data_IF_023719060648
#
_entry.id   IF_023719060648
#
_cell.length_a   1.000
_cell.length_b   1.000
_cell.length_c   1.000
_cell.angle_alpha   90.00
_cell.angle_beta   90.00
_cell.angle_gamma   90.00
#
_symmetry.space_group_name_H-M   'P 1'
#
loop_
_entity.id
_entity.type
_entity.pdbx_description
1 polymer ?
#
# COMPACT_ATOMS: atom_id res chain seq x y z
N UNK A 1 11.37 26.01 28.04
CA UNK A 1 11.47 24.19 28.44
C UNK A 1 9.89 24.23 27.52
N UNK A 2 9.18 24.55 27.55
CA UNK A 2 7.66 24.44 27.51
C UNK A 2 7.98 24.77 25.48
N UNK A 3 7.94 25.79 25.37
CA UNK A 3 7.86 26.00 23.61
C UNK A 3 8.85 24.85 22.91
N UNK A 4 9.97 24.19 23.49
CA UNK A 4 11.05 22.97 23.11
C UNK A 4 10.20 22.21 22.84
N UNK A 5 8.96 21.67 23.91
CA UNK A 5 8.66 20.06 24.03
C UNK A 5 6.85 20.86 23.50
N UNK A 6 6.93 21.59 23.01
CA UNK A 6 5.37 21.76 21.87
C UNK A 6 5.86 22.02 20.51
N UNK A 7 6.93 22.31 20.56
CA UNK A 7 7.54 22.20 19.03
C UNK A 7 8.03 21.02 18.42
N UNK A 8 8.32 19.99 19.39
CA UNK A 8 8.96 18.79 19.23
C UNK A 8 7.49 17.80 19.34
N UNK A 9 6.68 17.69 19.84
CA UNK A 9 5.29 17.41 19.64
C UNK A 9 4.92 17.92 18.48
N UNK A 10 4.43 19.38 17.66
CA UNK A 10 3.95 19.68 16.21
C UNK A 10 5.17 18.74 15.48
N UNK A 11 6.51 18.70 15.33
CA UNK A 11 6.81 18.36 14.59
C UNK A 11 7.27 16.56 14.35
N UNK A 12 6.96 16.02 15.68
CA UNK A 12 6.68 14.80 15.79
C UNK A 12 5.17 14.24 15.30
N UNK A 13 4.33 14.71 15.63
CA UNK A 13 3.04 14.52 14.92
C UNK A 13 2.85 14.59 13.09
N UNK A 14 3.77 15.56 12.90
CA UNK A 14 4.06 16.18 11.12
C UNK A 14 4.71 14.73 10.66
N UNK A 15 6.11 14.49 11.43
CA UNK A 15 6.66 13.00 11.34
C UNK A 15 5.93 12.19 11.07
N UNK A 16 5.00 11.24 12.21
CA UNK A 16 3.91 10.57 11.95
C UNK A 16 3.48 10.56 10.62
N UNK A 17 2.57 11.95 10.47
CA UNK A 17 1.58 11.91 9.10
C UNK A 17 2.58 11.61 8.09
N UNK A 18 3.96 12.33 7.87
CA UNK A 18 5.39 11.88 6.56
C UNK A 18 5.07 11.01 6.37
N UNK A 19 5.45 10.13 8.07
CA UNK A 19 6.11 8.45 7.47
C UNK A 19 4.64 7.96 7.09
N UNK A 20 3.45 8.07 7.71
CA UNK A 20 2.39 7.10 6.88
C UNK A 20 2.13 7.52 5.82
N UNK A 21 2.05 8.09 5.39
CA UNK A 21 1.74 8.75 3.75
C UNK A 21 3.38 8.35 2.72
N UNK A 22 4.66 8.04 2.81
CA UNK A 22 5.54 8.27 2.34
C UNK A 22 5.97 6.74 2.56
N UNK A 23 6.05 5.80 3.23
CA UNK A 23 6.69 4.73 3.93
C UNK A 23 6.62 3.82 3.04
N UNK A 24 5.46 3.66 2.24
CA UNK A 24 5.45 2.70 1.22
C UNK A 24 5.93 3.01 -0.05
N UNK A 25 6.20 4.00 -0.40
CA UNK A 25 6.75 4.63 -1.97
C UNK A 25 8.34 5.57 -1.62
N UNK A 26 8.85 5.73 -0.53
CA UNK A 26 9.87 5.94 -0.67
C UNK A 26 11.44 5.02 -0.45
N UNK A 27 11.35 3.87 0.92
CA UNK A 27 11.78 2.89 0.73
C UNK A 27 11.85 2.16 -0.72
N UNK A 28 10.46 2.20 -1.09
CA UNK A 28 10.53 1.02 -2.49
C UNK A 28 11.36 0.92 -2.98
N UNK A 29 11.15 2.84 -3.81
CA UNK A 29 12.52 3.16 -4.29
C UNK A 29 13.66 3.47 -4.28
N UNK A 30 14.16 3.04 -2.78
CA UNK A 30 15.57 3.17 -2.71
C UNK A 30 16.00 1.66 -2.28
N UNK A 31 15.17 0.60 -2.30
CA UNK A 31 15.86 -0.55 -2.56
C UNK A 31 15.47 -1.26 -4.27
N UNK A 32 14.10 -0.70 -4.70
CA UNK A 32 14.56 -0.96 -6.27
C UNK A 32 15.57 -0.64 -6.80
N UNK A 33 16.22 0.68 -6.66
CA UNK A 33 17.30 1.26 -7.04
C UNK A 33 18.46 0.19 -7.01
N UNK A 34 18.66 -0.15 -5.93
CA UNK A 34 19.79 -1.14 -5.49
C UNK A 34 19.77 -2.56 -6.05
N UNK A 35 18.57 -2.84 -6.63
CA UNK A 35 18.62 -4.23 -7.79
C UNK A 35 18.87 -3.64 -8.92
N UNK A 36 20.29 -4.70 -9.67
CA UNK A 36 20.60 -4.90 -10.72
C UNK A 36 19.90 -5.90 -11.42
N UNK A 37 18.99 -6.44 -11.13
CA UNK A 37 18.29 -7.28 -11.88
C UNK A 37 18.72 -9.09 -12.01
N UNK A 38 20.00 -9.03 -11.84
CA UNK A 38 20.22 -10.43 -11.63
C UNK A 38 21.15 -10.91 -10.58
N UNK A 39 21.71 -9.99 -8.94
CA UNK A 39 22.18 -10.83 -8.21
C UNK A 39 20.96 -10.97 -6.93
N UNK A 40 21.15 -11.88 -6.22
CA UNK A 40 20.14 -12.01 -5.52
C UNK A 40 20.33 -11.20 -4.04
N UNK A 41 21.39 -10.94 -3.62
CA UNK A 41 21.77 -9.94 -2.69
C UNK A 41 21.20 -8.64 -2.88
N UNK A 42 21.31 -8.11 -3.70
CA UNK A 42 20.46 -6.65 -4.41
C UNK A 42 19.31 -6.65 -4.64
N UNK A 43 18.29 -7.63 -5.28
CA UNK A 43 16.78 -7.94 -5.68
C UNK A 43 16.33 -8.14 -3.85
N UNK A 44 17.15 -9.32 -3.08
CA UNK A 44 16.45 -9.50 -1.82
C UNK A 44 15.83 -8.42 -0.69
N UNK A 45 16.34 -6.89 -0.51
CA UNK A 45 16.08 -6.07 0.52
C UNK A 45 15.01 -5.37 -0.45
N UNK A 46 14.59 -5.47 -1.50
CA UNK A 46 13.24 -5.22 -1.84
C UNK A 46 12.33 -6.07 -1.78
N UNK A 47 12.54 -7.52 -2.11
CA UNK A 47 11.34 -8.13 -2.49
C UNK A 47 11.10 -8.66 -1.07
N UNK A 48 12.09 -8.75 0.37
CA UNK A 48 11.60 -8.55 1.44
C UNK A 48 10.77 -7.43 1.75
N UNK A 49 11.08 -6.23 1.90
CA UNK A 49 10.64 -4.75 2.11
C UNK A 49 9.05 -5.25 1.90
N UNK A 50 8.81 -5.42 0.30
CA UNK A 50 7.66 -5.32 -0.23
C UNK A 50 7.13 -6.51 0.74
N UNK A 51 7.31 -8.03 0.72
CA UNK A 51 6.39 -8.89 1.45
C UNK A 51 6.00 -8.56 2.51
N UNK A 52 6.90 -8.43 3.18
CA UNK A 52 6.79 -8.15 4.54
C UNK A 52 5.56 -6.67 4.67
N UNK A 53 5.67 -5.55 3.73
CA UNK A 53 4.81 -4.60 3.78
C UNK A 53 3.26 -4.86 3.79
N UNK A 54 2.88 -6.09 2.65
CA UNK A 54 1.80 -6.54 2.05
C UNK A 54 1.20 -7.30 3.04
N UNK A 55 2.08 -8.76 3.40
CA UNK A 55 1.52 -9.37 4.14
C UNK A 55 1.79 -9.16 5.91
N UNK A 56 2.39 -8.46 6.49
CA UNK A 56 2.79 -8.07 7.58
C UNK A 56 1.69 -7.51 8.73
N UNK A 57 0.45 -7.41 7.96
CA UNK A 57 -0.83 -6.99 8.75
C UNK A 57 -1.75 -8.19 9.13
N UNK A 58 -1.51 -9.66 8.17
CA UNK A 58 -1.98 -10.61 8.58
C UNK A 58 -1.12 -11.30 9.51
N UNK A 59 0.42 -11.26 9.95
CA UNK A 59 1.52 -11.40 11.17
C UNK A 59 0.54 -10.53 12.77
N UNK A 60 0.29 -9.59 12.50
CA UNK A 60 -0.70 -9.34 13.69
C UNK A 60 -1.14 -9.78 14.22
N UNK A 61 -2.64 -10.30 12.90
CA UNK A 61 -3.69 -11.50 13.24
C UNK A 61 -3.26 -12.65 13.63
N UNK A 62 -2.24 -13.47 13.36
CA UNK A 62 -1.51 -14.35 13.65
C UNK A 62 -1.01 -14.12 15.48
N UNK A 63 -0.42 -13.45 15.62
CA UNK A 63 0.51 -13.06 16.82
C UNK A 63 -0.47 -12.36 17.85
N UNK A 64 -1.39 -13.40 18.29
CA UNK A 64 -2.09 -12.73 19.60
C UNK A 64 -2.66 -11.30 19.39
N UNK A 65 -3.69 -11.08 19.69
CA UNK A 65 -4.50 -9.97 19.43
C UNK A 65 -4.62 -8.92 20.99
N UNK A 66 -3.34 -9.28 21.67
CA UNK A 66 -3.19 -8.58 23.03
C UNK A 66 -2.60 -6.92 23.42
N UNK A 67 -2.39 -6.68 21.93
CA UNK A 67 -1.59 -6.01 21.05
C UNK A 67 -2.52 -4.66 21.20
N UNK A 68 -2.61 -3.85 21.75
CA UNK A 68 -3.40 -2.49 21.31
C UNK A 68 -2.14 -1.28 20.14
N UNK A 69 -3.39 -0.46 19.68
CA UNK A 69 -2.98 -0.24 18.62
C UNK A 69 -1.92 0.93 19.00
N UNK A 70 -1.77 1.10 19.98
CA UNK A 70 -0.60 2.65 20.38
C UNK A 70 0.88 1.64 21.07
N UNK A 71 0.78 0.26 21.38
CA UNK A 71 1.77 -0.28 21.31
C UNK A 71 2.07 -1.10 20.63
N UNK A 72 1.40 -1.38 19.38
CA UNK A 72 2.06 -1.63 18.11
C UNK A 72 2.67 -0.34 17.42
N UNK A 73 1.98 1.24 17.92
CA UNK A 73 2.79 2.21 16.95
C UNK A 73 3.88 2.12 17.07
N UNK A 74 4.14 2.17 18.91
CA UNK A 74 5.57 2.37 19.23
C UNK A 74 6.49 1.22 18.47
N UNK A 75 5.92 0.33 18.52
CA UNK A 75 6.65 -1.38 17.87
C UNK A 75 7.19 -1.07 16.59
N UNK A 76 5.92 -0.70 15.88
CA UNK A 76 6.22 0.30 14.13
C UNK A 76 7.80 1.20 14.09
N UNK A 77 7.25 2.29 14.63
CA UNK A 77 8.64 2.93 15.11
C UNK A 77 9.70 2.76 15.79
N UNK A 78 10.06 1.60 16.32
CA UNK A 78 10.83 1.42 16.96
C UNK A 78 11.38 0.34 15.72
N UNK A 79 11.19 -0.61 14.92
CA UNK A 79 11.49 -1.64 13.59
C UNK A 79 11.89 -0.50 12.84
N UNK A 80 10.91 0.89 12.49
CA UNK A 80 11.08 1.32 11.04
C UNK A 80 12.12 2.73 11.74
N UNK A 81 12.81 3.00 12.43
CA UNK A 81 14.25 3.35 12.86
C UNK A 81 15.03 2.82 12.79
N UNK A 82 15.13 1.67 13.64
CA UNK A 82 15.84 0.48 13.27
C UNK A 82 16.53 0.17 12.03
N UNK A 83 15.36 0.01 11.62
CA UNK A 83 15.85 -0.43 9.79
C UNK A 83 16.26 0.26 8.64
N UNK A 84 15.90 2.18 9.09
CA UNK A 84 16.38 3.28 8.27
C UNK A 84 17.88 3.68 8.78
N UNK A 85 18.16 3.14 10.54
CA UNK A 85 19.98 2.96 11.00
C UNK A 85 20.52 1.84 9.96
N UNK A 86 20.27 0.77 10.37
CA UNK A 86 20.50 -0.30 9.35
C UNK A 86 21.02 -0.30 7.92
N UNK A 87 19.80 0.73 7.24
CA UNK A 87 19.93 1.08 6.17
C UNK A 87 20.91 1.88 5.46
N UNK A 88 21.21 2.85 6.44
CA UNK A 88 21.92 3.89 6.64
C UNK A 88 23.43 3.02 6.57
N UNK A 89 24.03 2.25 7.93
CA UNK A 89 24.93 1.89 7.99
C UNK A 89 25.32 0.80 6.57
N UNK A 90 24.32 0.04 6.17
CA UNK A 90 24.14 -0.83 4.70
C UNK A 90 25.20 -0.23 3.87
N UNK A 91 25.23 0.96 3.22
CA UNK A 91 26.24 1.99 2.19
C UNK A 91 27.61 0.76 2.82
N UNK A 92 28.03 0.71 4.19
CA UNK A 92 29.50 0.35 4.16
C UNK A 92 29.31 -1.46 4.18
N UNK A 93 28.19 -1.64 4.50
CA UNK A 93 27.95 -3.16 4.91
C UNK A 93 26.65 -3.67 4.31
N UNK A 94 26.85 -4.00 2.68
CA UNK A 94 25.81 -4.05 1.78
C UNK A 94 24.84 -5.19 2.36
N UNK A 95 25.09 -6.34 3.29
CA UNK A 95 23.95 -7.49 3.41
C UNK A 95 23.36 -6.68 4.46
N UNK A 96 23.12 -5.85 5.16
CA UNK A 96 22.25 -5.13 5.98
C UNK A 96 21.11 -4.37 5.56
N UNK A 97 21.14 -4.45 4.36
CA UNK A 97 19.96 -3.71 3.38
C UNK A 97 18.87 -4.80 3.30
N UNK A 98 19.36 -5.90 3.80
CA UNK A 98 18.48 -7.61 3.64
C UNK A 98 17.66 -7.20 5.20
N UNK A 99 18.38 -6.51 6.12
CA UNK A 99 17.55 -6.88 7.49
C UNK A 99 16.80 -5.18 7.53
N UNK A 100 17.58 -4.33 6.86
CA UNK A 100 16.77 -2.87 6.91
C UNK A 100 15.43 -2.90 6.13
N UNK A 101 15.45 -3.68 5.03
CA UNK A 101 13.91 -4.56 4.16
C UNK A 101 12.92 -4.79 4.89
N UNK A 102 13.38 -6.21 6.14
CA UNK A 102 12.39 -6.53 6.45
C UNK A 102 11.99 -5.98 7.90
N UNK A 103 12.59 -4.95 8.52
CA UNK A 103 12.27 -3.95 9.74
C UNK A 103 11.06 -2.82 9.03
N UNK A 104 11.71 -2.07 7.77
CA UNK A 104 11.17 -0.89 7.19
C UNK A 104 10.05 -1.35 6.48
N UNK A 105 9.44 -2.77 6.09
CA UNK A 105 8.65 -3.43 5.28
C UNK A 105 7.82 -4.06 6.79
N UNK A 106 7.96 -4.51 7.59
CA UNK A 106 7.02 -4.16 8.94
C UNK A 106 6.78 -3.62 9.37
N UNK A 107 6.97 -1.81 9.73
CA UNK A 107 7.28 -0.55 10.01
C UNK A 107 5.74 0.08 9.27
N UNK A 108 6.44 -0.07 7.80
CA UNK A 108 5.07 0.02 6.87
C UNK A 108 3.78 -0.70 6.77
N UNK A 109 4.00 -1.91 7.35
CA UNK A 109 2.29 -2.64 7.22
C UNK A 109 2.13 -2.37 8.41
N UNK A 110 3.02 -1.62 9.54
CA UNK A 110 1.82 -1.56 10.63
C UNK A 110 1.22 0.07 10.94
N UNK A 111 2.32 0.79 10.54
CA UNK A 111 2.40 2.26 11.37
C UNK A 111 1.04 3.35 10.74
N UNK A 112 1.04 3.19 9.54
CA UNK A 112 -0.22 3.81 8.95
C UNK A 112 -1.45 3.45 9.38
N UNK A 113 -1.81 2.48 9.54
CA UNK A 113 -2.67 1.49 10.38
C UNK A 113 -2.73 1.96 11.65
N UNK A 114 -2.12 1.52 12.50
CA UNK A 114 -1.92 1.69 14.10
C UNK A 114 -2.28 3.89 14.02
N UNK A 115 -1.40 4.66 13.80
CA UNK A 115 -1.25 6.03 13.81
C UNK A 115 -2.92 6.57 13.48
N UNK A 116 -3.58 5.63 11.94
CA UNK A 116 -4.90 6.16 11.85
C UNK A 116 -5.76 5.52 13.17
N UNK A 117 -5.80 4.63 13.12
CA UNK A 117 -6.53 3.71 14.64
C UNK A 117 -6.39 5.03 16.06
N UNK A 118 -5.13 4.93 16.25
CA UNK A 118 -4.57 6.34 17.46
C UNK A 118 -5.15 7.47 17.66
N UNK A 119 -5.32 8.17 16.03
CA UNK A 119 -5.96 9.49 15.18
C UNK A 119 -7.35 9.40 16.06
N UNK A 120 -8.16 8.31 15.28
CA UNK A 120 -9.60 8.13 15.34
C UNK A 120 -9.94 8.28 16.77
N UNK A 121 -9.30 7.01 17.71
CA UNK A 121 -9.22 7.35 18.77
C UNK A 121 -9.50 8.61 19.86
N UNK A 122 -8.27 8.96 19.66
CA UNK A 122 -8.21 10.59 20.73
C UNK A 122 -8.83 11.44 19.89
N UNK A 123 -9.01 11.31 18.73
CA UNK A 123 -10.59 12.42 17.98
C UNK A 123 -11.59 12.21 18.82
N UNK A 124 -12.11 10.78 19.15
CA UNK A 124 -13.57 10.47 19.78
C UNK A 124 -13.83 11.25 20.96
N UNK A 125 -12.34 10.96 21.89
CA UNK A 125 -11.94 11.67 23.27
C UNK A 125 -11.68 13.04 23.31
N UNK A 126 -11.72 14.22 21.97
CA UNK A 126 -11.63 15.40 22.42
C UNK A 126 -10.61 15.96 22.36
N UNK A 127 -9.41 14.83 21.88
CA UNK A 127 -7.86 15.08 22.19
C UNK A 127 -7.72 15.54 20.62
N UNK A 128 -7.78 16.54 19.97
CA UNK A 128 -7.45 17.00 18.69
C UNK A 128 -5.42 17.18 18.67
N UNK A 129 -4.59 16.22 18.43
CA UNK A 129 -3.08 16.73 18.71
C UNK A 129 -3.51 17.49 16.73
N UNK A 130 -2.67 18.81 16.94
CA UNK A 130 -2.50 19.77 15.48
C UNK A 130 -1.22 19.19 15.03
N UNK A 131 -1.21 18.61 13.35
CA UNK A 131 0.00 18.66 12.69
C UNK A 131 0.23 19.74 12.43
N UNK A 132 1.66 20.28 12.21
CA UNK A 132 2.20 22.03 11.97
C UNK A 132 1.90 21.52 10.30
N UNK A 133 1.41 22.72 9.67
CA UNK A 133 2.04 22.96 8.12
C UNK A 133 3.16 23.10 7.96
N UNK A 134 4.07 23.70 8.77
CA UNK A 134 5.08 24.90 8.14
C UNK A 134 6.02 23.61 8.95
N UNK A 135 5.97 22.75 9.99
CA UNK A 135 7.10 21.59 10.15
C UNK A 135 6.73 20.93 8.74
N UNK A 136 5.41 19.94 8.48
CA UNK A 136 5.10 19.47 7.28
C UNK A 136 5.58 20.04 5.89
N UNK A 137 5.92 21.00 5.75
CA UNK A 137 6.85 21.64 4.68
C UNK A 137 8.07 21.66 5.04
N UNK A 138 9.05 22.17 5.97
CA UNK A 138 9.91 21.90 6.35
C UNK A 138 10.44 20.32 6.56
N UNK A 139 10.09 19.36 6.68
CA UNK A 139 10.47 17.66 6.95
C UNK A 139 10.27 17.41 5.44
N UNK A 140 8.96 17.75 4.24
CA UNK A 140 9.18 17.59 3.10
C UNK A 140 10.24 18.01 2.29
N UNK A 141 10.34 19.46 2.49
CA UNK A 141 11.63 20.43 1.77
C UNK A 141 12.79 19.05 2.31
N UNK A 142 13.27 18.71 3.80
CA UNK A 142 14.59 18.18 3.96
C UNK A 142 14.64 16.62 2.92
N UNK A 143 13.14 16.36 2.95
CA UNK A 143 13.33 14.66 2.12
C UNK A 143 13.30 14.77 0.32
N UNK A 144 12.89 15.98 -0.07
CA UNK A 144 12.90 16.94 -1.23
C UNK A 144 14.84 16.87 -1.48
N UNK A 145 14.90 17.89 -0.62
CA UNK A 145 16.68 18.13 -0.70
C UNK A 145 17.78 16.78 -0.91
N UNK A 146 17.23 15.47 -0.22
CA UNK A 146 18.27 14.50 -0.19
C UNK A 146 17.61 13.62 -1.12
N UNK A 147 16.88 13.96 -1.89
CA UNK A 147 16.43 13.26 -3.13
C UNK A 147 17.75 14.04 -4.62
N UNK A 148 17.47 15.36 -4.18
CA UNK A 148 18.05 15.73 -5.05
C UNK A 148 19.89 16.10 -5.06
N UNK A 149 20.15 16.19 -3.69
CA UNK A 149 21.29 16.66 -3.40
C UNK A 149 22.28 15.34 -3.39
N UNK A 150 21.61 14.05 -3.02
CA UNK A 150 22.16 12.73 -3.12
C UNK A 150 23.56 12.10 -3.74
N UNK A 151 23.23 12.53 -4.89
CA UNK A 151 24.56 11.87 -5.52
C UNK A 151 24.38 10.59 -5.70
N UNK A 152 25.95 9.56 -5.45
CA UNK A 152 26.19 8.51 -4.83
C UNK A 152 25.57 7.74 -3.49
N UNK A 153 25.17 8.66 -2.59
CA UNK A 153 25.39 8.54 -1.40
C UNK A 153 23.74 9.23 -1.08
N UNK A 154 22.66 9.00 -2.35
CA UNK A 154 21.19 9.71 -1.94
C UNK A 154 20.52 8.41 -1.22
N UNK A 155 21.53 7.02 -1.07
CA UNK A 155 20.33 6.23 -0.52
C UNK A 155 20.43 6.31 1.24
N UNK A 156 21.82 6.56 1.71
CA UNK A 156 22.44 7.30 2.89
C UNK A 156 21.14 8.37 3.86
N UNK A 157 21.34 9.75 2.73
CA UNK A 157 20.90 10.64 3.08
C UNK A 157 19.48 10.35 3.47
N UNK A 158 18.48 9.52 2.32
CA UNK A 158 16.88 9.12 2.66
C UNK A 158 16.74 8.56 3.78
N UNK A 159 17.68 7.64 4.24
CA UNK A 159 17.82 6.84 5.50
C UNK A 159 18.21 7.33 6.52
N UNK A 160 18.77 7.94 6.76
CA UNK A 160 19.00 9.17 7.79
C UNK A 160 17.87 9.84 8.27
N UNK A 161 16.97 10.93 6.99
CA UNK A 161 16.14 11.74 7.00
C UNK A 161 14.89 10.76 7.48
N UNK A 162 14.86 9.17 7.39
CA UNK A 162 13.73 8.84 7.87
C UNK A 162 13.97 8.31 9.09
N UNK A 163 15.03 7.91 9.42
CA UNK A 163 15.51 7.81 11.30
C UNK A 163 15.31 9.10 11.50
N UNK A 164 15.41 10.63 11.46
CA UNK A 164 15.13 11.82 11.92
C UNK A 164 13.91 11.81 11.97
N UNK A 165 12.94 11.64 11.04
CA UNK A 165 11.51 11.00 10.91
C UNK A 165 11.10 10.00 12.56
N UNK A 166 11.54 8.91 12.38
CA UNK A 166 10.83 7.92 13.19
C UNK A 166 11.60 8.36 14.87
N UNK A 167 12.54 9.36 15.27
CA UNK A 167 12.90 9.96 16.21
C UNK A 167 11.60 10.65 16.78
N UNK A 168 11.56 11.90 15.49
CA UNK A 168 10.63 12.92 16.01
C UNK A 168 9.05 11.93 16.29
N UNK A 169 9.08 11.30 15.58
CA UNK A 169 7.50 10.37 16.11
C UNK A 169 7.38 10.09 17.30
N UNK A 170 8.43 9.09 17.35
CA UNK A 170 8.62 8.55 18.60
C UNK A 170 8.72 9.34 20.30
N UNK A 171 9.52 10.18 19.77
CA UNK A 171 9.35 11.90 21.01
C UNK A 171 7.76 11.69 21.22
N UNK A 172 6.87 12.03 20.14
CA UNK A 172 5.66 12.68 20.25
C UNK A 172 4.67 11.93 20.82
N UNK A 173 4.98 10.46 21.04
CA UNK A 173 3.92 9.26 21.49
C UNK A 173 4.06 9.29 22.72
N UNK A 174 5.26 10.27 23.52
CA UNK A 174 4.81 10.32 25.37
C UNK A 174 3.96 10.80 25.37
N UNK A 175 3.46 12.06 24.98
CA UNK A 175 1.85 12.60 24.71
C UNK A 175 0.80 11.96 24.56
N UNK A 176 0.52 10.56 24.21
CA UNK A 176 -0.81 10.40 23.81
C UNK A 176 -1.17 9.75 25.23
N UNK A 177 -2.55 9.69 25.26
CA UNK A 177 -3.03 9.24 26.54
C UNK A 177 -3.55 7.81 26.38
N UNK A 178 -2.28 7.72 27.04
CA UNK A 178 -3.01 5.33 27.37
C UNK A 178 -3.72 4.98 27.33
N UNK A 179 -3.79 4.50 26.56
CA UNK A 179 -5.73 3.59 25.77
C UNK A 179 -6.04 2.71 26.81
N UNK A 180 -6.49 2.73 27.60
CA UNK A 180 -7.91 2.01 28.47
C UNK A 180 -8.38 1.22 27.51
N UNK A 181 -7.55 0.54 26.66
CA UNK A 181 -8.22 -0.82 25.75
C UNK A 181 -9.53 -1.48 26.78
N UNK A 182 -10.03 -1.42 26.73
CA UNK A 182 -11.55 -2.26 27.35
C UNK A 182 -11.32 -3.68 26.79
N UNK A 183 -10.69 -4.69 27.72
CA UNK A 183 -10.02 -5.60 28.00
C UNK A 183 -11.14 -6.46 28.03
N UNK A 184 -12.04 -6.58 26.39
CA UNK A 184 -12.96 -7.74 26.54
C UNK A 184 -11.92 -8.79 25.27
N UNK A 185 -11.52 -9.33 26.19
CA UNK A 185 -10.59 -10.38 25.86
C UNK A 185 -11.20 -11.05 25.31
N UNK A 186 -11.81 -11.53 23.85
CA UNK A 186 -12.13 -12.55 23.17
C UNK A 186 -10.31 -12.93 22.13
N UNK A 187 -9.88 -13.58 23.59
CA UNK A 187 -8.48 -14.56 23.64
C UNK A 187 -8.61 -15.41 22.50
N UNK A 188 -8.48 -15.06 20.92
CA UNK A 188 -8.03 -16.05 20.16
C UNK A 188 -7.22 -15.57 18.85
N UNK A 189 -5.82 -16.47 19.50
CA UNK A 189 -4.90 -16.55 18.25
C UNK A 189 -5.51 -17.25 16.98
N UNK A 190 -5.46 -16.14 15.91
CA UNK A 190 -5.96 -16.73 14.76
C UNK A 190 -5.36 -17.14 14.06
N UNK A 191 -5.62 -18.61 14.01
CA UNK A 191 -4.45 -19.89 13.39
C UNK A 191 -4.62 -19.45 11.64
N UNK A 192 -6.11 -18.95 11.37
CA UNK A 192 -6.41 -18.90 10.05
C UNK A 192 -5.51 -17.88 9.51
N UNK A 193 -5.27 -16.53 10.14
CA UNK A 193 -4.73 -15.49 9.40
C UNK A 193 -2.89 -15.22 9.54
N UNK A 194 -2.31 -16.26 10.57
CA UNK A 194 -1.29 -16.89 10.63
C UNK A 194 -0.82 -17.84 9.33
N UNK A 195 -1.93 -18.33 9.43
CA UNK A 195 -1.86 -19.56 8.04
C UNK A 195 -1.88 -18.53 6.53
N UNK A 196 -2.65 -17.30 6.32
CA UNK A 196 -2.84 -16.48 5.65
C UNK A 196 -1.27 -15.64 5.43
N UNK A 197 -0.55 -15.53 6.47
CA UNK A 197 0.94 -14.65 6.31
C UNK A 197 1.63 -15.55 6.07
N UNK A 198 1.66 -17.14 6.22
CA UNK A 198 2.56 -17.85 5.88
C UNK A 198 2.13 -18.11 4.00
N UNK A 199 1.41 -18.18 3.81
CA UNK A 199 1.03 -18.25 2.30
C UNK A 199 0.96 -17.30 1.24
N UNK A 200 0.86 -16.31 1.60
CA UNK A 200 0.72 -15.02 0.71
C UNK A 200 2.18 -14.62 1.05
N UNK A 201 2.68 -14.85 2.28
CA UNK A 201 4.75 -14.30 2.07
C UNK A 201 5.20 -15.29 0.99
N UNK A 202 4.94 -16.54 1.07
CA UNK A 202 5.69 -17.63 0.38
C UNK A 202 5.34 -17.45 -0.76
N UNK A 203 4.10 -17.31 -1.62
CA UNK A 203 3.95 -16.67 -2.62
C UNK A 203 4.31 -15.52 -3.35
N UNK A 204 4.17 -14.60 -2.53
CA UNK A 204 4.58 -13.06 -2.73
C UNK A 204 6.10 -13.36 -2.73
N UNK A 205 6.90 -13.74 -1.61
CA UNK A 205 8.20 -13.99 -2.24
C UNK A 205 8.48 -14.96 -3.10
N UNK A 206 8.07 -16.13 -3.98
CA UNK A 206 8.35 -16.94 -4.99
C UNK A 206 7.44 -15.77 -6.31
N UNK A 207 6.82 -15.22 -6.34
CA UNK A 207 6.79 -14.37 -7.81
C UNK A 207 7.49 -13.47 -7.73
N UNK A 208 7.71 -12.82 -6.70
CA UNK A 208 9.03 -11.93 -6.90
C UNK A 208 10.47 -12.00 -7.01
N UNK A 209 10.77 -13.33 -6.28
CA UNK A 209 11.91 -13.79 -6.14
C UNK A 209 12.36 -14.67 -7.80
N UNK A 210 10.92 -15.15 -8.56
CA UNK A 210 10.98 -15.23 -9.80
C UNK A 210 11.80 -14.83 -11.13
N UNK A 211 11.94 -13.51 -10.73
CA UNK A 211 12.56 -12.51 -11.24
C UNK A 211 14.06 -12.80 -11.11
N UNK A 212 14.77 -13.61 -10.47
CA UNK A 212 16.03 -14.15 -9.96
C UNK A 212 16.31 -15.39 -10.97
N UNK A 213 15.45 -15.99 -11.67
CA UNK A 213 15.30 -17.05 -12.40
C UNK A 213 15.90 -16.58 -13.62
N UNK A 214 17.09 -16.92 -13.87
CA UNK A 214 17.96 -16.50 -15.22
C UNK A 214 17.32 -17.54 -16.41
N UNK A 215 16.74 -18.42 -16.17
CA UNK A 215 16.35 -19.55 -17.22
C UNK A 215 14.59 -18.96 -17.42
N UNK A 216 14.33 -19.16 -18.42
CA UNK A 216 13.06 -18.72 -19.05
C UNK A 216 12.04 -19.40 -18.72
N UNK A 217 12.24 -21.12 -18.55
CA UNK A 217 11.40 -21.52 -18.90
C UNK A 217 10.84 -22.26 -17.02
N UNK A 218 11.66 -21.85 -16.29
CA UNK A 218 11.75 -21.95 -14.58
C UNK A 218 10.91 -20.82 -14.66
N UNK A 219 11.37 -19.62 -14.76
CA UNK A 219 9.89 -18.60 -14.75
C UNK A 219 8.94 -18.52 -14.90
N UNK A 220 8.48 -19.18 -16.36
CA UNK A 220 7.37 -19.50 -16.81
C UNK A 220 6.54 -19.91 -15.39
N UNK A 221 6.99 -21.62 -15.31
CA UNK A 221 6.77 -22.65 -14.44
C UNK A 221 6.40 -21.57 -13.28
N UNK A 222 7.23 -20.85 -12.26
CA UNK A 222 7.20 -19.69 -10.99
C UNK A 222 5.67 -19.34 -11.25
N UNK A 223 5.47 -18.31 -12.14
CA UNK A 223 4.15 -17.58 -12.69
C UNK A 223 3.31 -18.24 -12.64
N UNK A 224 3.16 -19.47 -13.72
CA UNK A 224 1.74 -19.92 -13.55
C UNK A 224 1.54 -20.87 -12.57
N UNK A 225 2.38 -21.79 -11.75
CA UNK A 225 2.38 -22.38 -10.91
C UNK A 225 1.94 -21.75 -9.74
N UNK A 226 2.44 -20.57 -9.07
CA UNK A 226 2.18 -19.76 -8.07
C UNK A 226 0.93 -19.46 -8.08
N UNK A 227 0.05 -18.80 -9.46
CA UNK A 227 -0.51 -18.39 -10.03
C UNK A 227 -1.90 -18.93 -10.01
N UNK A 228 -1.76 -20.47 -10.63
CA UNK A 228 -3.12 -21.46 -10.01
C UNK A 228 -3.03 -21.80 -9.18
N UNK A 229 -1.73 -21.61 -7.82
CA UNK A 229 -2.16 -22.62 -6.43
C UNK A 229 -2.91 -20.94 -5.73
N UNK A 230 -2.34 -19.92 -6.16
CA UNK A 230 -3.41 -18.62 -5.69
C UNK A 230 -4.80 -19.39 -5.69
N UNK A 231 -5.30 -19.35 -7.37
CA UNK A 231 -6.50 -19.16 -7.55
C UNK A 231 -7.60 -20.42 -7.27
N UNK A 232 -6.70 -21.94 -7.08
CA UNK A 232 -6.72 -22.97 -6.19
C UNK A 232 -7.08 -22.36 -4.88
N UNK A 233 -6.16 -21.83 -4.17
CA UNK A 233 -6.56 -21.24 -2.72
C UNK A 233 -7.88 -20.43 -2.74
N UNK A 234 -8.11 -19.71 -3.36
CA UNK A 234 -8.82 -18.37 -3.74
C UNK A 234 -10.48 -19.03 -3.07
N UNK A 235 -10.72 -19.97 -4.27
CA UNK A 235 -11.28 -21.31 -4.49
C UNK A 235 -11.68 -21.77 -3.11
N UNK A 236 -11.03 -22.84 -2.94
CA UNK A 236 -10.75 -23.57 -1.81
C UNK A 236 -11.33 -22.85 -0.73
N UNK A 237 -10.91 -21.19 -0.93
CA UNK A 237 -11.13 -20.38 0.88
C UNK A 237 -12.47 -20.42 0.98
N UNK A 238 -13.54 -20.50 -0.23
CA UNK A 238 -14.50 -19.77 -0.69
C UNK A 238 -15.80 -21.08 0.04
N UNK A 239 -15.16 -22.07 -0.11
CA UNK A 239 -16.30 -23.04 0.45
C UNK A 239 -16.00 -23.60 1.80
N UNK A 240 -14.82 -23.52 2.75
CA UNK A 240 -14.53 -23.19 4.02
C UNK A 240 -14.33 -22.04 4.83
N UNK A 241 -14.75 -20.81 4.06
CA UNK A 241 -14.91 -19.68 5.11
C UNK A 241 -15.98 -19.10 5.40
N UNK A 242 -17.27 -19.76 4.18
CA UNK A 242 -18.38 -19.50 4.43
C UNK A 242 -19.01 -19.45 6.21
N UNK A 243 -18.38 -20.47 6.94
CA UNK A 243 -19.47 -20.38 7.99
C UNK A 243 -19.24 -19.85 9.28
N UNK A 244 -18.83 -18.65 9.33
CA UNK A 244 -18.71 -17.66 10.80
C UNK A 244 -18.74 -16.02 10.95
N UNK A 245 -17.94 -15.81 10.31
CA UNK A 245 -16.95 -14.35 10.46
C UNK A 245 -16.74 -13.33 9.49
N UNK A 246 -18.25 -12.69 9.29
CA UNK A 246 -18.16 -11.72 8.15
C UNK A 246 -18.71 -10.55 9.34
N UNK A 247 -18.29 -9.97 10.24
CA UNK A 247 -19.00 -8.88 10.94
C UNK A 247 -18.90 -7.59 10.51
N UNK A 248 -18.83 -7.01 8.73
CA UNK A 248 -18.83 -5.96 7.99
C UNK A 248 -19.58 -6.85 6.92
N UNK A 249 -20.54 -5.57 6.44
CA UNK A 249 -21.41 -5.54 5.41
C UNK A 249 -20.57 -5.59 4.02
N UNK A 250 -21.02 -6.44 3.79
CA UNK A 250 -20.83 -7.36 2.33
C UNK A 250 -20.12 -6.16 0.80
N UNK A 251 -21.22 -5.21 1.12
CA UNK A 251 -20.62 -3.92 0.30
C UNK A 251 -19.79 -3.65 0.95
N UNK A 252 -19.44 -2.89 2.04
CA UNK A 252 -18.23 -2.05 2.47
C UNK A 252 -17.12 -3.44 2.19
N UNK A 253 -16.90 -4.43 2.43
CA UNK A 253 -16.27 -5.37 2.35
C UNK A 253 -15.74 -5.40 0.66
N UNK A 254 -16.76 -5.50 -0.41
CA UNK A 254 -16.36 -5.35 -2.19
C UNK A 254 -15.55 -3.79 -2.24
N UNK A 255 -16.18 -3.35 -1.89
CA UNK A 255 -15.39 -1.43 -1.98
C UNK A 255 -14.16 -1.51 -1.47
N UNK A 256 -14.02 -1.79 0.04
CA UNK A 256 -12.54 -2.23 0.13
C UNK A 256 -11.84 -2.89 -0.33
N UNK A 257 -12.65 -4.25 -1.07
CA UNK A 257 -11.71 -4.88 -1.68
C UNK A 257 -10.99 -3.96 -3.49
N UNK A 258 -12.09 -3.43 -3.93
CA UNK A 258 -11.97 -2.32 -5.02
C UNK A 258 -10.48 -1.15 -4.97
N UNK A 259 -11.03 -0.95 -3.51
CA UNK A 259 -9.81 0.17 -3.31
C UNK A 259 -8.13 -0.55 -3.17
N UNK A 260 -8.30 -1.50 -2.57
CA UNK A 260 -6.47 -2.35 -2.56
C UNK A 260 -6.21 -3.10 -3.83
N UNK A 261 -7.36 -3.23 -5.27
CA UNK A 261 -7.21 -3.32 -6.39
C UNK A 261 -6.70 -2.35 -7.25
N UNK A 262 -7.32 -1.28 -6.96
CA UNK A 262 -6.67 0.47 -7.97
C UNK A 262 -5.27 0.74 -7.05
N UNK A 263 -5.55 0.58 -5.65
CA UNK A 263 -4.17 0.94 -4.74
C UNK A 263 -2.82 -0.35 -4.99
N UNK A 264 -2.82 -1.60 -5.74
CA UNK A 264 -1.85 -2.08 -6.51
C UNK A 264 -1.81 -1.64 -7.80
N UNK A 265 -3.28 -1.50 -8.19
CA UNK A 265 -3.01 -0.94 -10.21
C UNK A 265 -2.05 0.53 -9.85
N UNK A 266 -2.52 1.32 -9.61
CA UNK A 266 -1.91 2.61 -9.38
C UNK A 266 -0.16 2.47 -9.21
N UNK A 267 0.00 1.57 -8.55
CA UNK A 267 1.77 1.40 -8.14
C UNK A 267 2.19 0.72 -8.87
N UNK A 268 2.01 -0.42 -9.01
CA UNK A 268 2.93 -1.70 -9.57
C UNK A 268 2.12 -2.07 -11.15
N UNK A 269 1.34 -2.11 -11.60
CA UNK A 269 0.81 -1.35 -12.93
C UNK A 269 1.04 0.14 -13.42
N UNK A 270 0.97 1.35 -12.73
CA UNK A 270 1.67 1.89 -12.82
C UNK A 270 2.77 2.32 -13.32
N UNK A 271 3.62 1.20 -12.07
CA UNK A 271 5.19 1.56 -12.68
C UNK A 271 5.95 1.09 -13.69
N UNK A 272 5.23 -0.64 -13.96
CA UNK A 272 5.66 -1.20 -14.82
C UNK A 272 4.66 -0.69 -15.98
N UNK A 273 3.99 -0.38 -16.45
CA UNK A 273 3.68 0.63 -17.92
C UNK A 273 3.77 1.82 -17.79
N UNK A 274 4.68 2.60 -16.94
CA UNK A 274 5.22 4.06 -17.33
C UNK A 274 6.84 3.59 -17.68
N UNK A 275 7.45 2.50 -17.08
CA UNK A 275 8.21 2.14 -17.40
C UNK A 275 8.65 1.85 -18.59
N UNK A 276 7.57 0.41 -19.25
CA UNK A 276 7.75 0.04 -20.67
C UNK A 276 7.54 0.78 -21.50
N UNK A 277 6.70 2.04 -21.30
CA UNK A 277 6.13 3.05 -22.57
C UNK A 277 6.98 4.11 -22.34
N UNK A 278 6.78 5.26 -21.75
CA UNK A 278 7.76 5.95 -21.28
C UNK A 278 9.21 5.78 -20.54
N UNK A 279 10.11 4.83 -20.37
CA UNK A 279 11.40 4.42 -19.82
C UNK A 279 11.46 4.62 -18.27
N UNK A 280 12.66 4.47 -17.69
CA UNK A 280 12.81 4.39 -15.86
C UNK A 280 12.29 5.52 -15.59
N UNK A 281 13.28 6.08 -16.42
CA UNK A 281 13.38 7.82 -16.01
C UNK A 281 12.50 8.75 -15.65
N UNK A 282 11.52 8.47 -16.66
CA UNK A 282 9.81 9.17 -16.36
C UNK A 282 8.75 8.71 -15.63
N UNK A 283 9.67 7.66 -14.56
CA UNK A 283 8.38 6.82 -13.57
C UNK A 283 8.38 8.25 -12.38
N UNK A 284 8.94 9.20 -11.71
CA UNK A 284 9.79 10.33 -11.10
C UNK A 284 7.86 11.65 -11.44
N UNK A 285 8.57 11.74 -12.94
CA UNK A 285 7.22 13.18 -13.36
C UNK A 285 6.14 12.52 -13.76
N UNK A 286 5.74 11.13 -14.37
CA UNK A 286 4.55 10.46 -14.98
C UNK A 286 3.94 9.55 -13.99
N UNK A 287 4.28 9.23 -12.81
CA UNK A 287 3.89 8.49 -12.11
C UNK A 287 3.81 9.14 -9.96
N UNK A 288 5.09 8.98 -10.13
CA UNK A 288 4.93 9.59 -8.13
C UNK A 288 4.28 10.77 -8.04
N UNK A 289 5.00 12.01 -9.27
CA UNK A 289 4.80 12.80 -8.86
C UNK A 289 2.87 13.49 -8.64
N UNK A 290 2.01 13.27 -10.35
CA UNK A 290 0.61 13.12 -10.25
C UNK A 290 0.32 12.32 -9.01
N UNK A 291 0.99 10.86 -8.74
CA UNK A 291 0.27 10.13 -7.58
C UNK A 291 0.31 10.80 -6.36
N UNK A 292 1.46 11.73 -5.97
CA UNK A 292 1.52 12.01 -4.88
C UNK A 292 1.03 13.48 -4.40
N UNK A 293 0.81 14.12 -5.93
CA UNK A 293 -0.28 15.42 -5.97
C UNK A 293 -1.72 15.15 -5.79
N UNK A 294 -2.18 13.97 -6.28
CA UNK A 294 -3.27 13.22 -5.63
C UNK A 294 -3.87 13.23 -4.69
N UNK A 295 -3.08 12.70 -3.57
CA UNK A 295 -3.52 12.17 -2.44
C UNK A 295 -3.41 13.76 -1.90
N UNK A 296 -2.36 14.66 -2.04
CA UNK A 296 -2.16 15.43 -1.44
C UNK A 296 -4.05 16.95 -1.67
N UNK A 297 -4.43 16.62 -2.52
CA UNK A 297 -5.26 17.28 -2.87
C UNK A 297 -6.73 16.58 -2.29
N UNK A 298 -6.67 15.73 -2.34
CA UNK A 298 -7.41 14.51 -1.47
C UNK A 298 -8.06 14.42 -0.14
N UNK A 299 -6.28 15.00 0.68
CA UNK A 299 -5.91 15.46 1.76
C UNK A 299 -6.92 16.49 2.06
N UNK A 300 -6.35 17.70 1.55
CA UNK A 300 -7.45 18.74 1.75
C UNK A 300 -8.99 19.10 1.25
N UNK A 301 -9.05 18.31 0.63
CA UNK A 301 -10.50 18.11 -0.09
C UNK A 301 -11.22 17.01 0.61
N UNK A 302 -11.13 16.17 1.21
CA UNK A 302 -12.24 14.78 1.39
C UNK A 302 -13.35 15.39 2.48
N UNK A 303 -12.79 15.90 3.28
CA UNK A 303 -13.97 16.76 4.49
C UNK A 303 -15.11 17.08 4.07
N UNK A 304 -14.54 18.13 2.90
CA UNK A 304 -16.09 19.11 2.28
C UNK A 304 -16.23 18.05 1.57
N UNK A 305 -15.89 17.00 0.75
CA UNK A 305 -16.49 16.52 -0.34
C UNK A 305 -17.28 15.09 0.17
N UNK A 306 -17.18 14.50 1.11
CA UNK A 306 -18.08 13.41 2.31
C UNK A 306 -18.66 14.41 2.89
N UNK A 307 -19.05 15.96 3.51
CA UNK A 307 -19.72 16.47 4.03
C UNK A 307 -20.84 16.64 3.09
N UNK A 308 -20.79 17.49 2.31
CA UNK A 308 -21.22 18.39 0.84
C UNK A 308 -22.29 16.24 0.41
N UNK A 309 -21.32 15.72 -0.20
CA UNK A 309 -22.55 14.78 -0.92
C UNK A 309 -23.12 13.93 0.13
N UNK A 310 -23.03 13.31 1.52
CA UNK A 310 -23.53 12.87 2.29
C UNK A 310 -23.81 11.81 1.96
N UNK A 311 -24.73 10.50 1.89
CA UNK A 311 -25.41 9.44 1.32
C UNK A 311 -24.45 8.89 -0.19
N UNK A 312 -24.89 10.06 -0.70
CA UNK A 312 -24.25 9.86 -2.32
C UNK A 312 -23.06 9.95 -2.52
N UNK A 313 -21.91 10.31 -1.41
CA UNK A 313 -20.86 10.51 -1.52
C UNK A 313 -20.01 9.12 -2.26
N UNK A 314 -20.54 8.21 -2.03
CA UNK A 314 -19.77 6.57 -2.08
C UNK A 314 -19.75 6.14 -4.11
N UNK A 315 -21.18 6.50 -3.99
CA UNK A 315 -21.41 6.66 -5.86
C UNK A 315 -20.62 8.04 -6.29
N UNK A 316 -20.11 9.02 -6.31
CA UNK A 316 -19.67 9.58 -6.77
C UNK A 316 -17.94 9.20 -6.43
N UNK A 317 -17.49 8.61 -5.58
CA UNK A 317 -16.01 8.22 -5.65
C UNK A 317 -16.54 7.07 -6.88
N UNK A 318 -16.68 6.12 -6.53
CA UNK A 318 -16.85 5.15 -7.70
C UNK A 318 -17.02 5.74 -9.12
N UNK A 319 -17.57 6.67 -9.36
CA UNK A 319 -18.22 7.35 -10.77
C UNK A 319 -16.43 8.01 -11.17
N UNK A 320 -16.07 8.56 -9.87
CA UNK A 320 -14.84 9.17 -10.34
C UNK A 320 -13.19 8.15 -10.51
N UNK A 321 -13.52 7.28 -9.79
CA UNK A 321 -12.71 6.04 -10.50
C UNK A 321 -12.98 5.49 -11.44
N UNK A 322 -13.98 5.35 -11.87
CA UNK A 322 -14.63 4.75 -13.16
C UNK A 322 -14.00 5.93 -14.59
N UNK A 323 -14.12 7.37 -13.73
CA UNK A 323 -13.83 8.13 -14.96
C UNK A 323 -12.55 8.32 -15.18
N UNK A 324 -11.35 8.11 -14.00
CA UNK A 324 -9.68 8.43 -14.15
C UNK A 324 -9.40 6.96 -14.73
N UNK A 325 -9.96 5.79 -14.45
CA UNK A 325 -9.98 4.42 -15.37
C UNK A 325 -9.76 4.69 -16.71
N UNK A 326 -11.20 5.61 -17.16
CA UNK A 326 -11.14 5.64 -18.60
C UNK A 326 -10.01 6.88 -19.31
N UNK A 327 -9.90 7.53 -18.45
CA UNK A 327 -8.54 8.41 -18.71
C UNK A 327 -7.10 7.64 -18.93
N UNK A 328 -6.95 6.89 -17.91
CA UNK A 328 -5.99 5.80 -18.22
C UNK A 328 -5.82 5.36 -19.48
N UNK A 329 -6.85 4.58 -20.35
CA UNK A 329 -6.78 4.07 -21.36
C UNK A 329 -6.64 4.88 -22.80
N UNK A 330 -6.17 6.30 -22.96
CA UNK A 330 -5.62 7.23 -23.30
C UNK A 330 -4.25 7.59 -22.68
N UNK A 331 -3.16 7.01 -23.73
CA UNK A 331 -1.88 6.93 -23.69
C UNK A 331 -1.37 8.26 -23.04
N UNK A 332 -1.93 9.52 -24.18
CA UNK A 332 -1.14 10.91 -23.47
C UNK A 332 -2.10 11.73 -22.57
N UNK A 333 -2.96 10.77 -21.60
CA UNK A 333 -3.81 11.40 -20.42
C UNK A 333 -3.44 10.96 -19.36
N UNK A 334 -2.28 10.28 -19.32
CA UNK A 334 -1.86 8.81 -18.36
C UNK A 334 -1.64 9.74 -16.91
N UNK A 335 -0.85 10.86 -17.14
CA UNK A 335 -0.69 11.57 -16.13
C UNK A 335 -1.79 11.93 -14.97
N UNK A 336 -2.76 12.53 -15.92
CA UNK A 336 -4.14 13.20 -15.57
C UNK A 336 -4.80 11.84 -14.79
N UNK A 337 -4.77 10.53 -15.60
CA UNK A 337 -5.66 9.60 -15.13
C UNK A 337 -4.95 8.92 -13.28
N UNK A 338 -3.68 8.81 -13.47
CA UNK A 338 -2.92 8.44 -12.26
C UNK A 338 -3.03 9.85 -11.57
N UNK A 339 -3.20 10.86 -11.30
CA UNK A 339 -3.56 12.11 -10.45
C UNK A 339 -5.31 12.08 -10.11
N UNK A 340 -6.05 11.48 -11.11
CA UNK A 340 -7.63 11.69 -10.94
C UNK A 340 -7.84 10.39 -9.72
N UNK A 341 -7.41 9.32 -10.23
CA UNK A 341 -7.42 7.60 -9.57
C UNK A 341 -6.95 7.86 -7.79
N UNK A 342 -5.67 8.34 -7.94
CA UNK A 342 -4.75 8.87 -6.56
C UNK A 342 -5.83 9.60 -6.22
N UNK A 343 -6.43 11.02 -6.32
CA UNK A 343 -7.22 11.72 -6.18
C UNK A 343 -9.07 10.77 -5.31
N UNK A 344 -9.49 10.00 -5.87
CA UNK A 344 -10.67 9.28 -5.53
C UNK A 344 -10.58 8.32 -4.96
N UNK A 345 -9.36 7.25 -5.07
CA UNK A 345 -8.97 6.14 -3.93
C UNK A 345 -8.83 7.00 -2.78
N UNK A 346 -7.82 7.86 -2.40
CA UNK A 346 -7.50 8.68 -0.94
C UNK A 346 -8.56 9.26 -0.75
N UNK A 347 -9.91 9.57 -1.02
CA UNK A 347 -11.05 10.19 -0.70
C UNK A 347 -11.65 8.70 0.20
N UNK A 348 -11.77 8.18 -1.08
CA UNK A 348 -12.58 6.46 -1.11
C UNK A 348 -11.84 5.80 0.13
N UNK A 349 -10.33 5.91 0.08
CA UNK A 349 -9.76 5.47 1.66
C UNK A 349 -10.07 6.33 2.94
N UNK A 350 -10.67 7.45 2.71
CA UNK A 350 -10.79 8.45 3.95
C UNK A 350 -12.18 8.14 4.05
N UNK A 351 -13.06 7.83 3.40
CA UNK A 351 -14.26 7.66 3.78
C UNK A 351 -14.60 6.32 4.29
N UNK A 352 -13.86 5.51 3.82
CA UNK A 352 -13.56 3.99 4.24
C UNK A 352 -13.47 3.56 5.52
N UNK A 353 -12.10 4.45 5.96
CA UNK A 353 -11.75 4.78 7.37
C UNK A 353 -12.80 4.95 8.30
N UNK A 354 -13.79 6.35 8.00
CA UNK A 354 -15.13 6.98 8.89
C UNK A 354 -15.89 5.29 8.60
N UNK A 355 -16.63 4.30 7.42
CA UNK A 355 -17.26 3.34 7.75
C UNK A 355 -16.87 2.72 8.98
N UNK A 356 -15.70 2.05 8.67
CA UNK A 356 -15.15 0.77 9.33
C UNK A 356 -15.37 1.57 11.21
N UNK A 357 -14.78 2.99 10.90
CA UNK A 357 -14.38 3.53 12.49
C UNK A 357 -16.24 3.11 13.31
N UNK A 358 -17.33 3.06 12.55
CA UNK A 358 -18.31 3.39 12.68
C UNK A 358 -19.26 2.20 13.19
N UNK A 359 -18.64 0.97 12.68
CA UNK A 359 -19.37 -0.53 12.97
C UNK A 359 -19.04 -0.55 14.25
N UNK A 360 -19.84 -0.70 15.05
CA UNK A 360 -19.87 -0.47 16.58
C UNK A 360 -19.17 -1.94 17.11
N UNK A 361 -20.32 -3.14 16.14
CA UNK A 361 -20.16 -4.67 16.44
C UNK A 361 -18.78 -5.02 16.49
N UNK A 362 -17.78 -3.90 15.84
CA UNK A 362 -16.15 -4.91 16.51
C UNK A 362 -15.62 -3.64 17.34
N UNK A 363 -14.62 -4.42 17.80
CA UNK A 363 -13.97 -3.58 18.94
C UNK A 363 -12.93 -2.46 18.06
N UNK A 364 -12.71 -0.99 18.41
CA UNK A 364 -12.57 0.01 18.00
C UNK A 364 -11.13 -0.62 17.34
N UNK A 365 -9.92 -1.09 17.67
CA UNK A 365 -8.50 -1.41 17.15
C UNK A 365 -8.55 -2.44 16.03
N UNK A 366 -9.80 -3.62 16.39
CA UNK A 366 -9.72 -4.31 15.03
C UNK A 366 -10.53 -3.52 13.97
N UNK A 367 -11.75 -2.54 13.86
CA UNK A 367 -12.22 -2.02 12.96
C UNK A 367 -11.28 -1.62 11.27
N UNK A 368 -10.00 -0.92 12.17
CA UNK A 368 -9.03 -0.72 11.15
C UNK A 368 -8.66 -2.02 10.13
N UNK A 369 -7.75 -2.72 11.44
CA UNK A 369 -7.00 -4.33 11.00
C UNK A 369 -8.32 -4.87 9.99
N UNK A 370 -9.27 -4.64 10.63
CA UNK A 370 -10.16 -5.72 8.99
C UNK A 370 -10.24 -5.30 7.52
N UNK A 371 -10.37 -3.62 8.14
CA UNK A 371 -10.39 -2.50 6.65
C UNK A 371 -8.48 -2.69 6.20
N UNK A 372 -7.49 -2.38 6.57
CA UNK A 372 -6.26 -2.99 5.97
C UNK A 372 -5.65 -4.34 5.55
N UNK A 373 -6.34 -5.14 5.89
CA UNK A 373 -6.16 -6.52 5.85
C UNK A 373 -6.88 -6.79 4.50
N UNK A 374 -8.29 -6.44 4.40
CA UNK A 374 -9.18 -6.76 2.93
C UNK A 374 -8.96 -5.59 1.85
N UNK A 375 -8.15 -4.66 2.41
CA UNK A 375 -7.33 -3.90 1.09
C UNK A 375 -6.28 -4.64 0.52
N UNK A 376 -5.27 -4.82 1.88
CA UNK A 376 -4.47 -5.72 1.20
C UNK A 376 -4.63 -7.12 0.28
N UNK A 377 -5.65 -8.15 0.58
CA UNK A 377 -6.06 -9.06 0.18
C UNK A 377 -6.59 -8.88 -1.27
N UNK A 378 -6.91 -7.78 -1.82
CA UNK A 378 -7.06 -7.08 -2.94
C UNK A 378 -6.06 -6.40 -3.74
N UNK A 379 -5.10 -6.12 -3.54
CA UNK A 379 -3.98 -5.85 -3.63
C UNK A 379 -3.19 -6.62 -4.24
N UNK A 380 -3.42 -7.89 -3.38
CA UNK A 380 -2.87 -9.41 -3.59
C UNK A 380 -3.39 -9.66 -5.17
N UNK A 381 -4.22 -10.00 -4.68
CA UNK A 381 -5.52 -10.68 -6.22
C UNK A 381 -4.80 -10.34 -7.57
N UNK A 382 -5.52 -8.70 -7.46
CA UNK A 382 -4.66 -7.74 -8.25
C UNK A 382 -2.95 -8.21 -8.82
N UNK A 383 -2.46 -8.23 -7.98
CA UNK A 383 -0.83 -8.56 -8.54
C UNK A 383 -0.88 -9.74 -9.14
N UNK A 384 -1.60 -11.19 -8.58
CA UNK A 384 -1.03 -12.13 -8.93
C UNK A 384 -2.32 -12.73 -10.62
N UNK A 385 -3.54 -11.50 -10.75
CA UNK A 385 -3.87 -11.51 -11.63
C UNK A 385 -2.93 -10.57 -12.80
N UNK A 386 -2.28 -9.72 -12.67
CA UNK A 386 -1.50 -8.43 -13.54
C UNK A 386 -0.01 -9.47 -13.89
N UNK A 387 0.20 -10.11 -12.85
CA UNK A 387 1.37 -11.36 -13.45
C UNK A 387 1.06 -12.59 -14.72
N UNK A 388 -0.18 -13.16 -14.14
CA UNK A 388 -0.83 -14.11 -15.08
C UNK A 388 -0.82 -13.07 -16.61
N UNK A 389 -1.69 -12.20 -16.08
CA UNK A 389 -2.23 -11.40 -17.77
C UNK A 389 -0.89 -10.71 -18.25
N UNK A 390 -0.43 -10.28 -17.68
CA UNK A 390 1.35 -10.06 -18.60
C UNK A 390 2.46 -11.62 -18.96
N UNK A 391 1.92 -12.52 -18.33
CA UNK A 391 2.90 -13.75 -18.67
C UNK A 391 1.57 -14.55 -20.40
N UNK A 392 0.78 -14.36 -20.10
CA UNK A 392 -0.12 -14.58 -21.08
C UNK A 392 -0.31 -13.50 -22.49
N UNK A 393 -0.01 -12.30 -22.32
CA UNK A 393 0.13 -11.77 -23.66
C UNK A 393 1.58 -12.22 -24.07
N UNK A 394 2.41 -12.14 -23.40
CA UNK A 394 3.96 -12.03 -23.84
C UNK A 394 3.52 -13.31 -24.25
N UNK A 395 3.30 -14.27 -24.05
CA UNK A 395 2.95 -15.92 -24.72
C UNK A 395 2.36 -16.17 -26.04
N UNK A 396 1.27 -15.41 -25.68
CA UNK A 396 0.19 -14.83 -27.18
C UNK A 396 0.90 -14.28 -28.38
N UNK A 397 1.87 -13.59 -28.06
CA UNK A 397 2.76 -12.69 -29.10
C UNK A 397 3.99 -13.37 -29.19
N UNK A 398 4.03 -14.58 -28.97
CA UNK A 398 5.37 -15.89 -28.80
C UNK A 398 6.66 -15.11 -28.58
N UNK A 399 6.48 -14.21 -27.66
CA UNK A 399 7.86 -13.68 -27.14
C UNK A 399 7.92 -14.42 -26.02
N UNK A 400 9.65 -14.14 -25.24
CA UNK A 400 10.20 -14.68 -24.71
C UNK A 400 9.97 -14.50 -23.28
N UNK A 401 9.49 -14.56 -21.96
CA UNK A 401 9.41 -14.44 -20.76
C UNK A 401 10.60 -13.34 -20.38
N UNK A 402 11.74 -13.87 -20.93
CA UNK A 402 12.98 -12.88 -20.71
C UNK A 402 12.83 -11.45 -21.17
N UNK A 403 11.50 -11.37 -21.95
CA UNK A 403 11.14 -10.14 -22.65
C UNK A 403 10.29 -9.03 -21.49
N UNK A 404 9.63 -9.69 -20.86
CA UNK A 404 9.18 -8.98 -19.34
C UNK A 404 10.17 -8.72 -18.63
N UNK A 405 11.62 -9.30 -18.39
CA UNK A 405 12.53 -8.69 -17.34
C UNK A 405 12.94 -7.78 -17.95
N UNK A 406 13.17 -7.77 -19.25
CA UNK A 406 14.07 -6.77 -20.58
C UNK A 406 13.35 -5.15 -20.42
N UNK A 407 11.65 -5.55 -19.98
CA UNK A 407 11.20 -4.49 -20.08
C UNK A 407 11.19 -4.21 -18.86
N UNK A 408 11.79 -4.30 -17.66
CA UNK A 408 11.65 -3.75 -16.16
C UNK A 408 12.69 -3.18 -16.02
N UNK A 409 13.90 -4.10 -16.89
CA UNK A 409 15.44 -3.43 -16.29
C UNK A 409 15.99 -2.45 -17.73
N UNK A 410 15.57 -2.14 -18.77
CA UNK A 410 15.87 -1.23 -19.79
C UNK A 410 15.79 -0.31 -19.60
N UNK A 411 17.10 1.01 -19.57
CA UNK A 411 16.50 2.48 -19.48
C UNK A 411 15.43 3.08 -20.63
N UNK A 412 15.73 2.52 -21.95
CA UNK A 412 14.70 2.91 -23.38
C UNK A 412 13.51 1.98 -23.13
N UNK A 413 12.42 2.50 -23.63
CA UNK A 413 11.40 1.88 -23.98
C UNK A 413 11.76 0.56 -25.34
N UNK A 414 11.07 -0.77 -25.38
CA UNK A 414 11.28 -1.57 -25.97
C UNK A 414 9.92 -1.69 -26.92
N UNK A 415 9.94 -1.68 -28.37
CA UNK A 415 8.86 -1.82 -29.63
C UNK A 415 8.15 -2.93 -28.22
N UNK A 416 8.52 -4.00 -28.20
CA UNK A 416 7.34 -5.20 -27.44
C UNK A 416 7.44 -4.69 -26.22
N UNK A 417 7.94 -3.52 -25.35
CA UNK A 417 7.50 -3.60 -24.37
C UNK A 417 5.72 -2.34 -24.69
N UNK A 418 6.29 -1.47 -25.31
CA UNK A 418 5.20 -0.60 -25.59
C UNK A 418 3.78 -1.58 -25.85
N UNK A 419 3.84 -2.33 -26.78
CA UNK A 419 2.74 -3.37 -27.46
C UNK A 419 2.05 -3.75 -25.95
N UNK A 420 3.01 -4.58 -25.44
CA UNK A 420 2.74 -5.46 -24.01
C UNK A 420 2.49 -4.66 -23.22
N UNK A 421 2.42 -3.88 -22.66
CA UNK A 421 2.29 -2.47 -21.69
C UNK A 421 0.37 -2.23 -22.13
N UNK A 422 0.53 -1.47 -23.76
CA UNK A 422 -0.62 -1.10 -23.85
C UNK A 422 -1.77 -2.06 -23.97
N UNK A 423 -1.94 -3.23 -24.12
CA UNK A 423 -2.78 -4.26 -23.93
C UNK A 423 -3.09 -4.22 -22.40
N UNK A 424 -1.81 -4.76 -22.14
CA UNK A 424 -2.26 -4.72 -20.31
C UNK A 424 -3.08 -3.64 -19.99
N UNK A 425 -2.87 -2.71 -20.34
CA UNK A 425 -3.18 -1.26 -20.05
C UNK A 425 -5.11 -1.78 -20.18
N UNK A 426 -5.45 -1.74 -21.51
CA UNK A 426 -6.86 -2.00 -21.54
C UNK A 426 -7.45 -2.92 -20.91
N UNK A 427 -7.02 -3.94 -20.36
CA UNK A 427 -7.46 -5.30 -19.99
C UNK A 427 -7.48 -5.40 -18.62
N UNK A 428 -6.69 -4.50 -17.97
CA UNK A 428 -6.26 -3.98 -16.15
C UNK A 428 -7.36 -3.31 -15.82
N UNK A 429 -7.57 -2.27 -16.94
CA UNK A 429 -8.71 -1.08 -16.62
C UNK A 429 -9.96 -1.34 -17.14
N UNK A 430 -10.06 -2.04 -17.73
CA UNK A 430 -11.44 -2.90 -18.19
C UNK A 430 -12.04 -3.60 -17.25
N UNK A 431 -11.03 -4.32 -16.28
CA UNK A 431 -11.32 -5.23 -15.74
C UNK A 431 -11.81 -4.91 -13.95
N UNK A 432 -10.88 -3.83 -13.99
CA UNK A 432 -11.05 -2.88 -13.02
C UNK A 432 -12.34 -1.89 -12.56
N UNK A 433 -12.46 -1.54 -14.26
CA UNK A 433 -13.92 -0.78 -14.27
C UNK A 433 -15.27 -1.83 -14.40
N UNK A 434 -15.02 -3.21 -14.85
CA UNK A 434 -16.01 -4.01 -14.93
C UNK A 434 -16.62 -4.14 -13.39
N UNK A 435 -15.39 -4.58 -12.18
CA UNK A 435 -15.39 -4.32 -10.93
C UNK A 435 -16.41 -3.51 -10.10
N UNK A 436 -16.31 -1.98 -10.60
CA UNK A 436 -16.90 -0.90 -10.13
C UNK A 436 -18.15 -1.17 -10.76
N UNK A 437 -18.73 -1.53 -11.97
CA UNK A 437 -19.98 -1.41 -12.45
C UNK A 437 -20.74 -2.89 -11.80
N UNK A 438 -19.95 -3.82 -11.71
CA UNK A 438 -20.30 -5.04 -10.68
C UNK A 438 -21.35 -4.82 -9.55
N UNK A 439 -20.49 -3.82 -8.99
CA UNK A 439 -20.87 -2.83 -7.91
C UNK A 439 -22.76 -2.42 -7.37
N UNK A 440 -22.60 -1.79 -8.65
CA UNK A 440 -23.67 -0.98 -8.52
C UNK A 440 -24.72 -1.77 -9.35
N UNK A 441 -24.08 -2.98 -10.17
CA UNK A 441 -25.65 -3.79 -10.46
C UNK A 441 -25.98 -4.79 -9.35
N UNK A 442 -24.63 -5.00 -8.57
CA UNK A 442 -25.54 -6.16 -7.23
C UNK A 442 -25.79 -5.14 -5.92
N UNK A 443 -25.45 -4.51 -5.89
CA UNK A 443 -25.84 -3.47 -4.75
C UNK A 443 -26.69 -2.59 -4.46
N UNK A 444 -26.84 -1.44 -5.67
CA UNK A 444 -28.02 -0.26 -6.00
C UNK A 444 -29.18 -0.94 -6.01
N UNK A 445 -29.56 -2.70 -6.14
CA UNK A 445 -30.76 -2.92 -6.18
C UNK A 445 -31.13 -3.28 -4.19
N UNK A 446 -30.24 -2.95 -3.33
CA UNK A 446 -30.52 -3.38 -1.69
C UNK A 446 -30.71 -1.99 -1.20
N UNK A 447 -30.45 -0.42 -1.33
CA UNK A 447 -30.51 0.49 -0.94
C UNK A 447 -32.01 0.47 -1.21
N UNK A 448 -32.82 0.04 -1.96
CA UNK A 448 -34.55 0.49 -1.45
C UNK A 448 -34.77 -0.35 -0.48
N UNK A 449 -34.93 -1.29 0.14
CA UNK A 449 -35.47 -2.09 0.87
C UNK A 449 -34.39 -2.01 2.82
N UNK A 450 -33.88 -1.35 3.21
CA UNK A 450 -33.52 -1.16 4.58
C UNK A 450 -32.68 -0.02 5.13
N UNK A 451 -33.32 0.80 5.17
CA UNK A 451 -33.20 1.82 6.01
C UNK A 451 -34.44 2.10 7.07
N UNK A 452 -34.24 1.52 8.14
CA UNK A 452 -34.92 2.02 9.62
C UNK A 452 -35.11 3.57 9.27
N UNK A 453 -36.82 3.75 9.75
CA UNK A 453 -36.48 5.51 10.03
C UNK A 453 -35.96 5.86 11.03
#
# INVERSE_FOLDING_TARGET
>A
MEFLKKQIQLSGESSLFLLSNTIVLIPYILFIQLSDGVNVATILPFVLFYTFRMTGIFLIRGIRNTIDSLKLLRFSLLLGGAGSFLGMIAAVYSPLYIISGILLGLSGAWLPMTNTSVKMYEKEFGKKKKTSVSAIFILTALLLCAMVIGGQNKGVLIFFVYLVYYLFAGLSLKGHATYLATTESEDTFSKKDLGLFLLFFCLLLFLRSGRLLTNATEFDYSILGVSLFFLLFVLGINSYWKKRTWKVSSSLNFVTLINGIVGNYLFLFGSLYITGVHGRESLATYLYAPYALGMIFAMALSGRLIKHFGEKTLQLLLLGLLGGLLVMMVSQLVIAGIFLLSFFKSVLNSWLTKSYYSQKQISQDKRLWIKYSTQNKGSIAHQFFLMTLLFSIVHFEGNSTQALLAMTSTQTPTEIGVQVMSVANYISTGMIAAGIILYFVLFKKRSTKGLPK
#
